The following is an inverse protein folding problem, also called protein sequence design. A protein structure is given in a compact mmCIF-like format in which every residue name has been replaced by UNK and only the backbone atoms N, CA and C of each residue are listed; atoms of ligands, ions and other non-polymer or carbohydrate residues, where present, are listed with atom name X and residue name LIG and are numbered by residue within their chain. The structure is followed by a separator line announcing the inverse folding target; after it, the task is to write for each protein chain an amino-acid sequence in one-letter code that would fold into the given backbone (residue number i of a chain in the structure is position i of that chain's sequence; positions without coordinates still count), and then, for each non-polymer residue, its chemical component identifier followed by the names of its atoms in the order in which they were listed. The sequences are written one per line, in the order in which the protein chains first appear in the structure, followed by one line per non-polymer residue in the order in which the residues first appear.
data_IF_390336633772
#
_entry.id   IF_390336633772
#
_cell.length_a   1.000
_cell.length_b   1.000
_cell.length_c   1.000
_cell.angle_alpha   90.00
_cell.angle_beta   90.00
_cell.angle_gamma   90.00
#
_symmetry.space_group_name_H-M   'P 1'
#
loop_
_entity.id
_entity.type
_entity.pdbx_description
1 polymer ?
#
# COMPACT_ATOMS: atom_id res chain seq x y z
N UNK A 1 -9.42 -9.12 0.20
CA UNK A 1 -9.20 -8.71 1.92
C UNK A 1 -7.83 -8.59 2.20
N UNK A 2 -7.25 -7.81 3.24
CA UNK A 2 -5.82 -7.48 3.71
C UNK A 2 -5.27 -8.68 4.28
N UNK A 3 -4.52 -9.20 3.93
CA UNK A 3 -3.77 -10.18 5.28
C UNK A 3 -2.50 -9.73 5.87
N UNK A 4 -2.88 -9.81 6.79
CA UNK A 4 -1.72 -9.57 8.38
C UNK A 4 -1.04 -10.39 8.54
N UNK A 5 0.79 -10.01 8.31
CA UNK A 5 1.38 -11.55 9.24
C UNK A 5 2.25 -10.53 10.08
N UNK A 6 2.04 -10.93 11.21
CA UNK A 6 3.17 -10.20 12.42
C UNK A 6 3.01 -9.15 12.44
N UNK A 7 2.16 -7.95 12.29
CA UNK A 7 1.80 -6.70 12.67
C UNK A 7 2.52 -6.20 13.63
N UNK A 8 2.97 -5.31 13.85
CA UNK A 8 4.12 -4.49 14.60
C UNK A 8 2.77 -3.89 15.63
N UNK A 9 3.48 -3.63 17.22
CA UNK A 9 2.48 -3.78 18.51
C UNK A 9 2.66 -2.22 18.40
N UNK A 10 2.58 -1.38 17.79
CA UNK A 10 2.48 -0.14 18.19
C UNK A 10 1.58 0.68 17.51
N UNK A 11 1.14 1.87 18.22
CA UNK A 11 -0.32 2.05 18.14
C UNK A 11 -0.49 2.47 17.15
N UNK A 12 -0.07 2.92 15.95
CA UNK A 12 -0.62 3.12 14.80
C UNK A 12 -0.70 2.30 13.88
N UNK A 13 -0.28 0.96 14.41
CA UNK A 13 -0.49 -0.18 13.35
C UNK A 13 -1.68 -1.13 14.46
N UNK A 14 -1.85 -1.01 15.30
CA UNK A 14 -2.89 -1.19 16.11
C UNK A 14 -4.22 -1.31 16.07
N UNK A 15 -4.39 0.67 15.64
CA UNK A 15 -5.17 1.26 15.39
C UNK A 15 -5.99 1.04 14.05
N UNK A 16 -4.77 1.00 12.89
CA UNK A 16 -5.09 0.42 11.70
C UNK A 16 -6.24 -1.34 11.78
N UNK A 17 -5.49 -1.82 12.25
CA UNK A 17 -6.09 -3.34 12.30
C UNK A 17 -7.75 -3.14 13.02
N UNK A 18 -7.91 -2.32 14.32
CA UNK A 18 -8.65 -2.25 14.73
C UNK A 18 -10.11 -1.31 13.68
N UNK A 19 -9.82 -0.62 13.46
CA UNK A 19 -10.60 -0.07 12.13
C UNK A 19 -10.82 -0.44 10.78
N UNK A 20 -9.87 -1.11 10.37
CA UNK A 20 -10.08 -2.48 9.05
C UNK A 20 -11.03 -3.08 9.84
N UNK A 21 -11.22 -3.88 10.83
CA UNK A 21 -11.58 -4.64 11.71
C UNK A 21 -13.60 -4.32 11.59
N UNK A 22 -13.43 -3.26 12.29
CA UNK A 22 -14.95 -2.25 12.15
C UNK A 22 -15.28 -2.67 11.02
N UNK A 23 -14.59 -1.87 9.58
CA UNK A 23 -15.07 -1.74 8.59
C UNK A 23 -15.50 -3.04 8.13
N UNK A 24 -14.91 -4.24 8.13
CA UNK A 24 -15.04 -5.09 7.70
C UNK A 24 -16.61 -5.72 8.18
N UNK A 25 -16.68 -5.50 9.68
CA UNK A 25 -18.12 -5.89 9.97
C UNK A 25 -19.49 -5.31 9.78
N UNK A 26 -18.49 -3.59 8.97
CA UNK A 26 -20.01 -2.62 8.47
C UNK A 26 -19.79 -3.04 7.55
N UNK A 27 -19.57 -4.21 6.09
CA UNK A 27 -19.55 -3.95 5.08
C UNK A 27 -19.07 -3.31 3.90
N UNK A 28 -17.91 -2.93 4.50
CA UNK A 28 -17.45 -1.99 3.54
C UNK A 28 -16.60 -2.93 2.39
N UNK A 29 -17.34 -2.61 1.15
CA UNK A 29 -16.89 -2.91 -0.40
C UNK A 29 -15.20 -2.25 -0.68
N UNK A 30 -14.34 -2.96 -1.32
CA UNK A 30 -12.80 -2.16 -1.86
C UNK A 30 -12.48 -1.70 -0.46
N UNK A 31 -12.06 -2.51 0.64
CA UNK A 31 -11.87 -2.44 1.35
C UNK A 31 -10.25 -2.01 1.58
N UNK A 32 -9.17 -2.75 0.45
CA UNK A 32 -8.39 -2.43 0.16
C UNK A 32 -7.60 -1.65 -0.91
N UNK A 33 -8.63 -0.75 -1.13
CA UNK A 33 -8.18 -0.03 -2.43
C UNK A 33 -7.66 1.23 -1.60
N UNK A 34 -6.46 1.86 -1.90
CA UNK A 34 -5.59 2.44 -1.16
C UNK A 34 -4.73 3.97 -2.45
N UNK A 35 -5.30 4.41 -2.44
CA UNK A 35 -4.71 6.26 -3.09
C UNK A 35 -3.47 6.10 -2.81
N UNK A 36 -2.38 6.36 -3.66
CA UNK A 36 -1.21 6.87 -3.65
C UNK A 36 -1.08 8.02 -4.61
N UNK A 37 -0.14 8.81 -3.81
CA UNK A 37 -0.05 9.98 -4.02
C UNK A 37 2.02 9.84 -4.40
N UNK A 38 2.20 10.27 -5.83
CA UNK A 38 3.92 9.76 -6.04
C UNK A 38 4.21 11.36 -6.37
N UNK A 39 5.42 11.94 -6.43
CA UNK A 39 6.10 12.57 -7.35
C UNK A 39 7.18 12.09 -8.02
N UNK A 40 6.90 12.45 -9.44
CA UNK A 40 8.41 12.17 -10.23
C UNK A 40 9.31 13.48 -10.45
N UNK A 41 10.32 13.85 -9.30
CA UNK A 41 11.19 14.20 -10.01
C UNK A 41 11.76 15.32 -10.97
N UNK A 42 11.50 14.35 -12.12
CA UNK A 42 12.46 14.94 -13.15
C UNK A 42 11.59 15.63 -13.95
N UNK A 43 9.78 15.72 -14.20
CA UNK A 43 8.70 15.87 -14.49
C UNK A 43 8.53 17.15 -13.65
N UNK A 44 8.41 17.22 -12.20
CA UNK A 44 7.81 18.18 -11.11
C UNK A 44 6.68 17.68 -11.53
N UNK A 45 5.98 16.41 -11.10
CA UNK A 45 4.81 16.58 -11.52
C UNK A 45 4.44 14.99 -10.29
N UNK A 46 2.70 15.65 -9.94
CA UNK A 46 2.46 14.55 -8.73
C UNK A 46 1.16 14.15 -9.43
N UNK A 47 1.24 12.36 -8.86
CA UNK A 47 0.04 11.76 -9.57
C UNK A 47 -0.99 11.12 -8.62
N UNK A 48 -2.11 11.29 -8.46
CA UNK A 48 -2.73 10.25 -7.48
C UNK A 48 -3.40 8.89 -8.42
N UNK A 49 -3.37 7.69 -7.47
CA UNK A 49 -3.92 6.28 -8.29
C UNK A 49 -4.43 5.58 -6.91
N UNK A 50 -5.44 4.43 -7.42
CA UNK A 50 -5.73 3.38 -6.31
C UNK A 50 -4.99 2.61 -6.82
N UNK A 51 -4.47 1.83 -5.62
CA UNK A 51 -3.57 0.20 -5.92
C UNK A 51 -4.53 -0.58 -5.21
N UNK A 52 -4.21 -2.23 -4.94
CA UNK A 52 -5.14 -3.04 -4.01
C UNK A 52 -4.26 -3.36 -2.87
N UNK A 53 -3.99 -2.71 -1.51
CA UNK A 53 -3.01 -3.75 -0.43
C UNK A 53 -3.60 -5.33 -0.29
N UNK A 54 -2.80 -5.73 -0.67
CA UNK A 54 -2.85 -7.24 -0.52
C UNK A 54 -2.16 -7.88 0.83
N UNK A 55 -1.21 -7.31 1.42
CA UNK A 55 -0.39 -8.05 2.94
C UNK A 55 0.01 -6.57 3.51
N UNK A 56 0.08 -6.67 5.15
CA UNK A 56 0.74 -5.52 6.14
C UNK A 56 1.33 -6.91 6.21
N UNK A 57 3.24 -6.56 6.31
CA UNK A 57 4.06 -8.01 7.06
C UNK A 57 4.71 -7.04 8.45
N UNK A 58 4.38 -6.73 9.10
CA UNK A 58 5.21 -6.09 10.36
C UNK A 58 4.94 -4.81 9.71
N UNK A 59 5.71 -4.01 9.65
CA UNK A 59 5.49 -2.50 9.38
C UNK A 59 5.65 -1.84 7.76
N UNK A 60 5.45 -3.24 7.06
CA UNK A 60 5.06 -3.44 5.75
C UNK A 60 3.99 -3.23 4.85
N UNK A 61 3.68 -2.19 4.20
CA UNK A 61 2.66 -2.46 3.41
C UNK A 61 2.82 -2.46 2.05
N UNK A 62 2.05 -3.94 1.44
CA UNK A 62 2.33 -4.44 0.74
C UNK A 62 1.37 -4.85 -0.90
N UNK A 63 2.05 -3.91 -1.72
CA UNK A 63 0.71 -3.82 -3.03
C UNK A 63 1.63 -4.06 -4.38
N UNK A 64 1.05 -4.62 -5.44
CA UNK A 64 1.45 -4.86 -6.76
C UNK A 64 1.24 -3.84 -7.77
N UNK A 65 2.29 -3.81 -8.63
CA UNK A 65 2.19 -3.14 -9.72
C UNK A 65 3.41 -3.49 -10.61
N UNK A 66 3.16 -2.76 -11.90
CA UNK A 66 3.98 -3.00 -13.33
C UNK A 66 4.83 -1.68 -13.02
N UNK A 67 5.77 -2.50 -12.90
CA UNK A 67 7.36 -1.89 -12.83
C UNK A 67 8.04 -0.56 -14.33
N UNK A 68 6.84 -1.14 -15.28
CA UNK A 68 7.45 -0.24 -16.54
C UNK A 68 6.10 0.99 -16.30
N UNK A 69 5.39 1.05 -15.32
CA UNK A 69 4.80 2.21 -15.78
C UNK A 69 4.90 3.15 -14.98
N UNK A 70 4.29 4.23 -15.49
CA UNK A 70 4.93 5.52 -15.23
C UNK A 70 4.88 6.01 -13.40
N UNK A 71 4.44 5.25 -12.68
CA UNK A 71 4.34 5.39 -11.18
C UNK A 71 5.45 4.65 -10.56
N UNK A 72 5.95 3.46 -11.30
CA UNK A 72 7.28 3.07 -10.71
C UNK A 72 8.36 3.79 -10.97
N UNK A 73 8.44 4.75 -12.14
CA UNK A 73 9.90 5.77 -11.99
C UNK A 73 9.68 6.95 -11.15
N UNK A 74 8.23 6.99 -10.99
CA UNK A 74 8.54 8.23 -9.88
C UNK A 74 8.73 7.55 -8.69
N UNK A 75 8.30 6.80 -8.49
CA UNK A 75 9.37 5.59 -7.07
C UNK A 75 10.36 5.66 -7.03
N UNK A 76 10.72 5.31 -7.83
CA UNK A 76 12.29 5.47 -8.34
C UNK A 76 13.19 6.28 -8.20
N UNK A 77 12.51 7.34 -8.41
CA UNK A 77 12.82 8.69 -8.26
C UNK A 77 12.84 10.35 -7.12
N UNK A 78 12.09 9.34 -6.47
CA UNK A 78 11.78 10.04 -5.71
C UNK A 78 10.75 8.74 -4.73
N UNK A 79 11.12 8.32 -3.17
CA UNK A 79 10.72 7.29 -2.99
C UNK A 79 10.00 7.81 -1.55
N UNK A 80 9.30 9.02 -1.18
CA UNK A 80 8.42 9.72 -0.29
C UNK A 80 6.94 9.53 -1.11
N UNK A 81 6.79 8.61 -0.36
CA UNK A 81 4.41 8.77 -0.89
C UNK A 81 3.45 9.36 0.13
N UNK A 82 2.29 10.10 -0.35
CA UNK A 82 1.19 9.73 0.39
C UNK A 82 0.03 8.83 -0.03
N UNK A 83 -0.11 7.78 0.99
CA UNK A 83 -1.37 6.51 0.85
C UNK A 83 -2.45 7.07 1.57
N UNK A 84 -3.65 6.80 1.16
CA UNK A 84 -5.20 7.28 1.90
C UNK A 84 -6.01 6.58 1.68
N UNK A 85 -6.51 5.86 3.18
CA UNK A 85 -7.82 5.31 2.70
C UNK A 85 -8.49 5.62 3.15
N UNK A 86 -10.01 5.39 2.45
CA UNK A 86 -11.25 6.00 2.84
C UNK A 86 -12.28 4.97 3.01
N UNK A 87 -12.76 4.25 4.06
CA UNK A 87 -13.58 3.51 4.31
C UNK A 87 -15.11 4.11 4.70
N UNK A 88 -15.94 4.14 4.13
CA UNK A 88 -17.23 5.12 4.04
C UNK A 88 -18.08 4.54 4.54
N UNK A 89 -18.06 3.04 5.09
CA UNK A 89 -19.11 2.53 6.05
C UNK A 89 -19.18 2.94 7.42
N UNK A 90 -18.11 3.52 7.64
CA UNK A 90 -17.41 3.57 9.31
C UNK A 90 -17.31 4.88 8.97
N UNK A 91 -17.11 5.76 7.87
CA UNK A 91 -16.23 7.61 7.56
C UNK A 91 -15.11 7.73 8.13
N UNK A 92 -14.53 6.22 7.82
CA UNK A 92 -13.28 6.43 8.54
C UNK A 92 -12.08 6.75 7.38
N UNK A 93 -11.13 8.03 7.62
CA UNK A 93 -9.85 7.82 6.65
C UNK A 93 -8.72 7.63 7.04
N UNK A 94 -7.75 7.46 6.43
CA UNK A 94 -6.45 6.84 6.88
C UNK A 94 -5.36 7.52 6.27
N UNK A 95 -4.94 8.57 6.69
CA UNK A 95 -3.55 9.02 5.78
C UNK A 95 -1.95 8.55 6.41
N UNK A 96 -1.44 8.14 5.75
CA UNK A 96 0.28 7.57 5.70
C UNK A 96 1.20 8.72 4.67
N UNK A 97 2.40 8.75 5.27
CA UNK A 97 3.17 9.04 4.82
C UNK A 97 4.17 8.00 4.70
N UNK A 98 4.90 7.62 3.44
CA UNK A 98 5.93 6.61 4.01
C UNK A 98 6.63 6.19 2.55
N UNK A 99 8.00 5.83 3.41
CA UNK A 99 8.77 5.28 2.30
C UNK A 99 8.43 3.84 1.10
N UNK A 100 8.39 4.13 -0.22
CA UNK A 100 8.48 3.04 -0.95
C UNK A 100 9.24 2.45 -1.27
N UNK A 101 9.77 0.84 -1.82
CA UNK A 101 10.74 0.29 -2.04
C UNK A 101 9.89 -0.90 -2.70
N UNK A 102 11.37 -1.63 -3.75
CA UNK A 102 10.61 -2.84 -4.39
C UNK A 102 10.74 -3.50 -2.96
N UNK A 103 9.93 -5.01 -3.10
CA UNK A 103 10.22 -5.60 -2.39
C UNK A 103 11.27 -6.86 -2.46
N UNK A 104 11.47 -7.78 -1.26
CA UNK A 104 12.62 -8.97 -1.83
C UNK A 104 12.20 -10.06 -2.78
N UNK A 105 13.27 -10.95 -3.14
CA UNK A 105 12.24 -11.71 -3.91
C UNK A 105 11.44 -12.41 -3.85
N UNK A 106 11.88 -13.05 -2.22
CA UNK A 106 10.95 -13.91 -2.02
C UNK A 106 9.31 -13.94 -1.89
N UNK A 107 9.02 -12.24 -1.77
CA UNK A 107 7.67 -11.95 -2.12
C UNK A 107 7.44 -11.96 -3.46
N UNK A 108 7.79 -11.32 -4.60
CA UNK A 108 7.30 -11.58 -6.13
C UNK A 108 8.08 -13.18 -6.06
N UNK A 109 8.47 -14.01 -5.79
CA UNK A 109 8.57 -15.24 -5.98
C UNK A 109 6.90 -16.38 -5.63
N UNK A 110 6.58 -15.85 -4.52
CA UNK A 110 5.10 -16.65 -3.67
C UNK A 110 4.36 -15.86 -4.42
N UNK A 111 4.32 -14.72 -4.96
CA UNK A 111 3.01 -13.95 -5.86
C UNK A 111 2.93 -13.71 -7.55
N UNK A 112 4.21 -13.93 -7.59
CA UNK A 112 4.15 -13.70 -9.39
C UNK A 112 4.16 -15.47 -10.27
N UNK A 113 4.21 -16.32 -9.31
CA UNK A 113 3.80 -17.46 -9.51
C UNK A 113 2.51 -17.47 -10.52
N UNK A 114 1.19 -17.06 -9.87
CA UNK A 114 0.05 -17.27 -10.26
C UNK A 114 -0.35 -16.02 -11.06
N UNK A 115 0.52 -14.69 -11.18
CA UNK A 115 0.18 -13.62 -11.85
C UNK A 115 0.82 -13.63 -13.61
N UNK A 116 0.52 -12.66 -14.03
CA UNK A 116 1.67 -12.70 -15.51
C UNK A 116 2.73 -11.85 -14.36
N UNK A 117 3.62 -11.66 -15.89
CA UNK A 117 5.05 -11.71 -15.68
C UNK A 117 5.12 -9.98 -15.10
N UNK A 118 4.83 -9.17 -15.50
CA UNK A 118 4.44 -8.19 -16.02
C UNK A 118 4.45 -6.98 -14.32
N UNK A 119 4.24 -7.68 -13.64
CA UNK A 119 3.60 -7.69 -12.42
C UNK A 119 5.01 -7.53 -11.06
N UNK A 120 5.43 -6.56 -10.28
CA UNK A 120 6.14 -6.65 -9.60
C UNK A 120 5.63 -6.45 -8.01
N UNK A 121 6.45 -6.61 -7.22
CA UNK A 121 5.96 -6.10 -5.65
C UNK A 121 6.28 -4.78 -5.17
N UNK A 122 6.00 -3.98 -4.44
CA UNK A 122 6.30 -2.71 -3.60
C UNK A 122 6.00 -2.74 -2.55
N UNK A 123 6.40 -2.79 -1.58
CA UNK A 123 6.68 -2.31 -0.37
C UNK A 123 6.62 -1.04 0.08
N UNK A 124 5.55 -1.00 1.02
CA UNK A 124 5.41 0.55 1.60
C UNK A 124 5.64 0.44 3.34
N UNK A 125 6.57 1.01 3.77
CA UNK A 125 7.33 1.08 5.07
C UNK A 125 6.63 2.45 5.49
N UNK A 126 5.53 2.16 6.52
CA UNK A 126 4.84 3.16 7.13
C UNK A 126 6.08 4.11 8.17
N UNK A 127 5.80 5.25 7.67
CA UNK A 127 6.89 5.76 9.40
C UNK A 127 5.85 6.52 9.97
N UNK A 128 4.59 6.72 9.84
CA UNK A 128 3.55 7.38 10.63
C UNK A 128 2.39 7.37 10.18
N UNK A 129 1.09 7.02 11.11
CA UNK A 129 -0.30 7.19 10.18
C UNK A 129 -0.88 8.88 10.63
#
# INVERSE_FOLDING_TARGET
MIKFNNLENEIPYITFKEKYNEAIAAGQKNIEAMSISSYESKTNEVDSRYVNLKFITNDEFIFFSNYESSKASAFISHNQIGALFYWSCTNVQIRMRAKIKKTSNEYNHKYFFNRTEEKNALAISSNQS
#
